data_IF_905696299835
#
_entry.id   IF_905696299835
#
_cell.length_a   1.000
_cell.length_b   1.000
_cell.length_c   1.000
_cell.angle_alpha   90.00
_cell.angle_beta   90.00
_cell.angle_gamma   90.00
#
_symmetry.space_group_name_H-M   'P 1'
#
loop_
_entity.id
_entity.type
_entity.pdbx_description
1 polymer ?
#
# COMPACT_ATOMS: atom_id res chain seq x y z
N UNK A 1 -25.64 20.46 6.13
CA UNK A 1 -24.69 20.67 6.69
C UNK A 1 -23.42 21.53 6.58
N UNK A 2 -23.70 22.07 5.17
CA UNK A 2 -22.66 23.22 4.35
C UNK A 2 -22.67 24.58 5.26
N UNK A 3 -24.10 24.88 5.53
CA UNK A 3 -24.48 26.20 6.19
C UNK A 3 -23.87 26.18 7.54
N UNK A 4 -23.97 25.30 8.53
CA UNK A 4 -23.18 25.17 9.75
C UNK A 4 -21.79 25.63 9.45
N UNK A 5 -20.82 24.01 9.04
CA UNK A 5 -19.81 24.48 8.86
C UNK A 5 -19.04 26.15 8.11
N UNK A 6 -19.90 26.67 7.18
CA UNK A 6 -19.77 27.95 7.02
C UNK A 6 -19.78 29.18 8.19
N UNK A 7 -20.74 29.04 8.80
CA UNK A 7 -20.97 29.76 10.00
C UNK A 7 -19.62 29.25 11.04
N UNK A 8 -19.21 28.37 11.28
CA UNK A 8 -17.96 28.19 11.97
C UNK A 8 -16.61 28.16 11.42
N UNK A 9 -16.77 28.58 9.85
CA UNK A 9 -15.50 28.70 9.46
C UNK A 9 -14.57 27.73 9.62
N UNK A 10 -15.37 26.38 8.90
CA UNK A 10 -14.57 25.31 9.19
C UNK A 10 -15.10 23.77 8.11
N UNK A 11 -13.79 23.22 7.99
CA UNK A 11 -14.86 22.40 6.49
C UNK A 11 -15.38 21.71 6.52
N UNK A 12 -16.51 20.59 5.91
CA UNK A 12 -17.54 20.44 6.30
C UNK A 12 -17.11 18.58 6.45
N UNK A 13 -15.85 18.23 5.94
CA UNK A 13 -15.34 16.81 6.36
C UNK A 13 -15.13 16.79 7.64
N UNK A 14 -14.71 18.48 8.59
CA UNK A 14 -13.68 18.07 9.50
C UNK A 14 -15.55 18.07 10.75
N UNK A 15 -16.21 18.96 10.47
CA UNK A 15 -18.05 19.03 11.30
C UNK A 15 -18.70 17.70 10.85
N UNK A 16 -18.03 16.61 10.03
CA UNK A 16 -18.43 15.88 10.14
C UNK A 16 -17.86 14.41 10.62
N UNK A 17 -16.88 14.43 10.33
CA UNK A 17 -15.95 13.19 11.08
C UNK A 17 -15.80 14.01 12.40
N UNK A 18 -15.80 14.86 12.94
CA UNK A 18 -16.09 15.39 14.27
C UNK A 18 -17.66 14.76 15.21
N UNK A 19 -18.56 14.47 14.43
CA UNK A 19 -20.16 13.81 14.41
C UNK A 19 -20.40 12.86 14.11
N UNK A 20 -19.32 11.62 13.56
CA UNK A 20 -19.52 10.64 12.36
C UNK A 20 -21.00 10.49 11.55
N UNK A 21 -21.38 11.47 10.61
CA UNK A 21 -21.94 11.51 9.94
C UNK A 21 -21.42 11.87 8.69
N UNK A 22 -22.10 11.58 7.45
CA UNK A 22 -21.57 11.86 6.18
C UNK A 22 -20.90 13.35 6.05
N UNK A 23 -20.12 13.84 5.04
CA UNK A 23 -20.33 15.26 4.86
C UNK A 23 -20.90 15.62 3.76
N UNK A 24 -22.21 14.70 2.99
CA UNK A 24 -23.25 14.96 2.56
C UNK A 24 -24.14 14.88 3.47
N UNK A 25 -24.31 14.50 4.57
CA UNK A 25 -25.91 14.75 5.13
C UNK A 25 -26.52 15.75 5.12
N UNK A 26 -28.16 15.83 5.22
CA UNK A 26 -28.30 17.00 5.23
C UNK A 26 -28.97 16.64 6.69
N UNK A 27 -28.39 17.72 7.49
CA UNK A 27 -28.79 18.15 9.02
C UNK A 27 -30.92 18.21 8.98
N UNK A 28 -30.93 17.27 10.04
CA UNK A 28 -32.45 17.51 10.61
C UNK A 28 -32.88 18.81 11.74
N UNK A 29 -33.98 19.28 11.91
CA UNK A 29 -34.35 19.85 12.54
C UNK A 29 -34.42 19.26 13.93
N UNK A 30 -34.16 19.69 15.00
CA UNK A 30 -33.49 19.08 16.58
C UNK A 30 -32.28 17.95 16.49
N UNK A 31 -31.54 17.59 15.60
CA UNK A 31 -30.56 17.27 15.60
C UNK A 31 -29.00 17.94 16.35
N UNK A 32 -28.71 17.01 17.52
CA UNK A 32 -27.75 17.63 18.38
C UNK A 32 -26.02 17.12 17.65
N UNK A 33 -25.39 18.34 17.27
CA UNK A 33 -24.31 18.68 16.67
C UNK A 33 -23.29 19.02 17.56
N UNK A 34 -21.98 18.28 17.39
CA UNK A 34 -20.90 18.77 18.35
C UNK A 34 -19.90 19.46 17.54
N UNK A 35 -19.63 20.83 17.92
CA UNK A 35 -18.85 21.62 16.94
C UNK A 35 -17.40 21.80 17.66
N UNK A 36 -16.19 20.98 17.54
CA UNK A 36 -15.35 20.86 18.15
C UNK A 36 -13.93 22.39 17.81
N UNK A 37 -13.56 22.43 18.91
CA UNK A 37 -12.80 23.50 19.25
C UNK A 37 -11.67 24.01 18.16
N UNK A 38 -11.43 24.93 17.72
CA UNK A 38 -9.99 24.97 16.76
C UNK A 38 -8.88 24.47 16.78
N UNK A 39 -8.78 23.53 18.39
CA UNK A 39 -7.48 23.28 17.98
C UNK A 39 -7.51 21.23 17.32
N UNK A 40 -8.73 21.21 17.91
CA UNK A 40 -9.62 19.77 17.40
C UNK A 40 -9.41 20.07 16.16
N UNK A 41 -9.98 21.04 15.38
CA UNK A 41 -9.85 21.32 13.97
C UNK A 41 -8.70 21.15 13.11
N UNK A 42 -7.81 21.52 13.94
CA UNK A 42 -7.02 21.67 12.95
C UNK A 42 -5.63 20.44 13.30
N UNK A 43 -6.24 19.66 14.05
CA UNK A 43 -5.80 17.79 14.05
C UNK A 43 -6.37 16.96 12.95
N UNK A 44 -7.42 17.72 13.08
CA UNK A 44 -8.70 16.91 12.11
C UNK A 44 -8.32 16.92 10.70
N UNK A 45 -8.06 18.26 9.98
CA UNK A 45 -7.51 18.74 9.25
C UNK A 45 -6.13 17.98 8.40
N UNK A 46 -4.89 18.17 9.31
CA UNK A 46 -3.89 17.54 9.28
C UNK A 46 -3.63 16.11 9.63
N UNK A 47 -4.73 15.41 9.73
CA UNK A 47 -4.93 13.82 9.78
C UNK A 47 -5.09 13.78 8.01
N UNK A 48 -6.50 14.36 7.91
CA UNK A 48 -7.43 14.05 6.86
C UNK A 48 -6.73 14.85 5.42
N UNK A 49 -5.77 15.86 5.72
CA UNK A 49 -4.18 15.73 4.74
C UNK A 49 -3.53 14.69 4.80
N UNK A 50 -2.92 14.37 6.02
CA UNK A 50 -2.27 13.53 5.43
C UNK A 50 -2.68 11.77 5.04
N UNK A 51 -4.23 11.61 5.08
CA UNK A 51 -4.64 10.38 4.70
C UNK A 51 -5.19 10.85 2.82
N UNK A 52 -5.07 11.76 2.79
CA UNK A 52 -6.06 11.89 1.13
C UNK A 52 -4.28 11.86 0.18
N UNK A 53 -3.28 12.68 1.00
CA UNK A 53 -2.12 12.46 0.28
C UNK A 53 -1.52 10.39 0.31
N UNK A 54 -1.70 10.16 1.62
CA UNK A 54 -1.23 8.68 1.52
C UNK A 54 -2.26 7.91 0.70
N UNK A 55 -3.47 8.16 -0.09
CA UNK A 55 -4.63 7.59 -0.90
C UNK A 55 -3.85 8.11 -2.41
N UNK A 56 -3.75 9.19 -2.45
CA UNK A 56 -2.94 9.48 -3.58
C UNK A 56 -2.03 9.09 -4.23
N UNK A 57 -0.88 8.87 -3.32
CA UNK A 57 0.36 8.36 -3.63
C UNK A 57 0.01 6.35 -3.91
N UNK A 58 -0.92 6.02 -3.15
CA UNK A 58 -0.93 4.91 -3.49
C UNK A 58 -1.81 4.52 -4.42
N UNK A 59 -2.66 5.44 -5.31
CA UNK A 59 -3.14 5.01 -6.55
C UNK A 59 -2.40 5.73 -7.42
N UNK A 60 -1.58 6.55 -7.67
CA UNK A 60 -0.56 6.75 -8.78
C UNK A 60 0.49 5.22 -8.65
N UNK A 61 0.90 4.64 -7.18
CA UNK A 61 1.83 3.28 -7.34
C UNK A 61 0.79 2.51 -7.82
N UNK A 62 -0.31 2.89 -7.68
CA UNK A 62 -1.03 1.51 -8.06
C UNK A 62 -0.81 1.72 -9.83
N UNK A 63 -1.61 2.79 -10.30
CA UNK A 63 -1.66 3.00 -11.86
C UNK A 63 0.19 2.51 -12.50
N UNK A 64 0.89 2.90 -12.03
CA UNK A 64 2.20 2.82 -12.29
C UNK A 64 2.75 1.22 -12.53
N UNK A 65 1.98 0.48 -11.70
CA UNK A 65 2.18 -0.76 -11.74
C UNK A 65 1.20 -1.20 -12.40
N UNK A 66 0.37 -0.92 -12.63
CA UNK A 66 -0.26 -1.62 -13.76
C UNK A 66 -0.22 -1.21 -15.40
N UNK A 67 0.40 -0.02 -15.64
CA UNK A 67 0.94 0.08 -16.83
C UNK A 67 1.84 -0.32 -17.50
N UNK A 68 3.10 -0.61 -16.28
CA UNK A 68 4.27 -1.54 -15.84
C UNK A 68 3.68 -3.03 -16.42
N UNK A 69 2.93 -3.60 -15.98
CA UNK A 69 2.50 -4.92 -16.61
C UNK A 69 1.81 -4.76 -17.51
N UNK A 70 1.32 -3.80 -18.07
CA UNK A 70 0.60 -3.61 -19.49
C UNK A 70 1.71 -3.84 -20.42
N UNK A 71 2.78 -2.79 -20.24
CA UNK A 71 3.94 -2.88 -21.00
C UNK A 71 4.37 -4.34 -21.60
N UNK A 72 4.88 -4.98 -20.44
CA UNK A 72 5.59 -6.30 -20.84
C UNK A 72 4.71 -7.31 -20.70
N UNK A 73 3.25 -7.35 -21.09
CA UNK A 73 2.86 -8.37 -21.64
C UNK A 73 2.72 -8.22 -22.93
N UNK A 74 2.89 -6.96 -24.09
CA UNK A 74 3.40 -6.81 -25.03
C UNK A 74 4.32 -7.26 -25.83
N UNK A 75 5.60 -7.12 -24.87
CA UNK A 75 7.19 -6.58 -25.10
C UNK A 75 7.92 -8.17 -24.91
N UNK A 76 7.75 -8.84 -23.90
CA UNK A 76 8.64 -10.13 -23.17
C UNK A 76 7.97 -11.61 -22.42
N UNK A 77 7.30 -11.65 -22.97
CA UNK A 77 6.83 -13.17 -22.89
C UNK A 77 7.07 -13.96 -22.73
N UNK A 78 8.72 -14.30 -22.53
CA UNK A 78 9.49 -15.33 -22.62
C UNK A 78 9.90 -15.70 -21.08
N UNK A 79 8.92 -16.23 -20.19
CA UNK A 79 9.07 -16.88 -18.68
C UNK A 79 8.52 -15.89 -17.71
N UNK A 80 8.33 -16.55 -16.68
CA UNK A 80 7.89 -15.59 -15.34
C UNK A 80 9.32 -15.27 -14.65
N UNK A 81 9.08 -14.00 -14.06
CA UNK A 81 10.31 -14.16 -13.14
C UNK A 81 10.14 -14.02 -11.81
N UNK A 82 10.94 -14.22 -10.53
CA UNK A 82 10.96 -14.03 -9.14
C UNK A 82 12.16 -12.72 -8.89
N UNK A 83 11.48 -12.50 -7.64
CA UNK A 83 12.97 -11.42 -6.47
C UNK A 83 12.71 -12.65 -5.80
N UNK A 84 13.85 -13.71 -5.43
CA UNK A 84 14.54 -14.28 -4.22
C UNK A 84 14.84 -12.96 -3.36
N UNK A 85 14.56 -12.95 -2.33
CA UNK A 85 14.39 -11.52 -1.42
C UNK A 85 15.12 -12.52 0.01
N UNK A 86 15.40 -13.56 0.42
CA UNK A 86 16.16 -14.30 1.53
C UNK A 86 16.26 -15.48 0.50
N UNK A 87 17.63 -15.96 1.88
CA UNK A 87 17.60 -17.60 1.92
C UNK A 87 17.68 -17.90 3.52
N UNK A 88 16.53 -18.31 4.16
CA UNK A 88 16.14 -18.64 5.40
C UNK A 88 16.96 -19.74 5.61
N UNK A 89 17.65 -20.05 7.12
CA UNK A 89 18.31 -21.39 7.35
C UNK A 89 16.92 -22.53 7.47
N UNK A 90 15.48 -22.41 7.70
CA UNK A 90 14.88 -23.09 7.58
C UNK A 90 13.39 -22.85 7.60
N UNK A 91 12.34 -23.61 7.43
CA UNK A 91 11.26 -23.35 6.87
C UNK A 91 10.12 -22.42 7.80
N UNK A 92 10.37 -22.30 9.38
CA UNK A 92 9.93 -21.53 9.90
C UNK A 92 10.21 -20.05 9.92
N UNK A 93 11.81 -19.81 10.23
CA UNK A 93 11.92 -18.29 9.33
C UNK A 93 11.44 -18.61 8.02
N UNK A 94 11.69 -18.83 7.04
CA UNK A 94 10.91 -18.85 5.81
C UNK A 94 9.68 -17.91 5.94
N UNK A 95 8.95 -18.97 6.45
CA UNK A 95 7.64 -18.88 6.82
C UNK A 95 7.14 -17.50 7.22
N UNK A 96 8.04 -17.13 8.32
CA UNK A 96 7.82 -15.86 8.67
C UNK A 96 8.42 -14.37 7.97
N UNK A 97 9.22 -14.70 7.18
CA UNK A 97 9.67 -13.84 6.00
C UNK A 97 8.66 -13.71 5.20
N UNK A 98 8.00 -14.60 4.46
CA UNK A 98 7.03 -14.85 4.01
C UNK A 98 5.74 -14.30 3.93
N UNK A 99 5.27 -14.39 5.07
CA UNK A 99 4.09 -13.52 5.56
C UNK A 99 4.01 -12.55 5.79
N UNK A 100 5.50 -11.43 6.20
CA UNK A 100 5.51 -10.30 5.99
C UNK A 100 5.60 -9.46 4.70
N UNK A 101 6.22 -10.44 3.78
CA UNK A 101 5.92 -10.02 2.56
C UNK A 101 4.33 -10.08 1.93
N UNK A 102 3.37 -10.93 2.78
CA UNK A 102 2.29 -11.14 2.12
C UNK A 102 1.02 -9.99 2.72
N UNK A 103 1.86 -9.89 4.00
CA UNK A 103 1.19 -8.51 4.81
C UNK A 103 1.74 -7.22 3.69
N UNK A 104 2.52 -7.01 3.45
CA UNK A 104 2.88 -6.13 2.46
C UNK A 104 2.78 -6.35 0.98
N UNK A 105 0.94 -6.84 1.04
CA UNK A 105 0.29 -7.26 -0.32
C UNK A 105 1.54 -7.86 -1.31
N UNK A 106 2.78 -8.35 -1.40
CA UNK A 106 3.49 -8.94 -2.44
C UNK A 106 2.92 -10.87 -2.41
N UNK A 107 2.91 -11.28 -3.25
CA UNK A 107 2.72 -12.59 -3.57
C UNK A 107 3.72 -13.26 -3.72
N UNK A 108 4.26 -14.17 -2.44
CA UNK A 108 5.03 -14.61 -2.14
C UNK A 108 5.00 -16.47 -2.21
N UNK A 109 6.36 -17.21 -2.70
CA UNK A 109 6.45 -18.62 -2.34
C UNK A 109 7.41 -18.82 -1.53
N UNK A 110 7.75 -19.44 -0.91
CA UNK A 110 9.45 -20.58 -0.53
C UNK A 110 9.66 -21.59 -1.34
N UNK A 111 10.30 -22.02 -1.38
CA UNK A 111 11.11 -23.06 -2.24
C UNK A 111 12.39 -23.92 -1.46
N UNK A 112 12.40 -25.03 -0.71
CA UNK A 112 13.47 -25.65 -0.02
C UNK A 112 14.45 -25.72 -1.13
N UNK A 113 15.85 -25.41 -0.24
CA UNK A 113 16.84 -25.95 -1.24
C UNK A 113 17.79 -26.69 -0.38
N UNK A 114 19.11 -26.99 -0.92
CA UNK A 114 20.02 -28.06 0.33
C UNK A 114 20.35 -27.16 1.05
N UNK A 115 20.88 -25.62 1.02
CA UNK A 115 20.93 -25.18 1.57
C UNK A 115 20.01 -23.99 2.94
N UNK A 116 19.00 -24.65 2.59
CA UNK A 116 17.64 -23.83 3.58
C UNK A 116 16.87 -23.03 2.32
N UNK A 117 15.89 -22.69 3.02
CA UNK A 117 14.49 -22.29 2.37
C UNK A 117 14.88 -20.98 1.81
N UNK A 118 14.57 -20.38 0.26
CA UNK A 118 14.40 -19.29 -0.01
C UNK A 118 13.12 -18.79 -0.14
N UNK A 119 12.70 -17.59 0.16
CA UNK A 119 11.89 -16.94 -0.29
C UNK A 119 11.63 -15.75 -1.40
N UNK A 120 10.95 -15.95 -2.31
CA UNK A 120 10.75 -15.62 -3.80
C UNK A 120 9.22 -14.91 -3.80
N UNK A 121 9.04 -13.61 -4.56
CA UNK A 121 8.43 -12.88 -4.63
C UNK A 121 7.99 -12.15 -6.09
N UNK A 122 6.61 -12.56 -6.29
CA UNK A 122 6.24 -12.86 -8.00
C UNK A 122 5.35 -13.73 -7.85
N UNK A 123 4.70 -14.19 -9.19
CA UNK A 123 6.00 -14.01 -10.12
C UNK A 123 5.65 -13.06 -11.07
N UNK A 124 5.92 -12.51 -11.95
CA UNK A 124 6.20 -11.20 -12.33
C UNK A 124 6.33 -11.22 -14.13
N UNK A 125 5.88 -10.93 -15.03
CA UNK A 125 5.89 -11.42 -16.46
C UNK A 125 6.79 -10.44 -17.15
N UNK A 126 8.48 -11.23 -17.50
CA UNK A 126 9.44 -10.58 -18.11
C UNK A 126 10.41 -10.39 -17.00
N UNK A 127 11.63 -9.89 -17.44
CA UNK A 127 12.38 -9.52 -16.46
C UNK A 127 12.62 -7.95 -16.34
N UNK A 128 12.32 -7.02 -16.82
CA UNK A 128 12.33 -5.44 -16.71
C UNK A 128 10.69 -5.74 -15.35
N UNK A 129 9.73 -6.41 -15.77
CA UNK A 129 8.73 -6.37 -14.34
C UNK A 129 9.57 -6.65 -12.97
N UNK A 130 10.08 -8.19 -13.34
CA UNK A 130 10.74 -8.61 -12.03
C UNK A 130 11.98 -7.99 -11.35
N UNK A 131 12.71 -6.30 -12.38
CA UNK A 131 14.08 -5.74 -12.17
C UNK A 131 12.92 -4.64 -11.05
N UNK A 132 12.26 -4.03 -11.64
CA UNK A 132 11.07 -2.93 -11.07
C UNK A 132 10.69 -3.71 -9.39
N UNK A 133 10.11 -4.86 -10.06
CA UNK A 133 9.52 -5.48 -8.35
C UNK A 133 10.83 -5.59 -7.44
N UNK A 134 12.17 -6.01 -7.63
CA UNK A 134 13.26 -5.58 -6.82
C UNK A 134 13.69 -4.85 -6.15
N UNK A 135 13.39 -3.29 -7.29
CA UNK A 135 14.13 -2.00 -7.00
C UNK A 135 12.65 -1.54 -5.72
N UNK A 136 11.35 -1.59 -5.99
CA UNK A 136 10.42 -1.58 -5.21
C UNK A 136 10.82 -2.24 -3.71
N UNK A 137 11.02 -3.60 -3.42
CA UNK A 137 11.27 -4.34 -2.77
C UNK A 137 12.63 -4.17 -1.59
N UNK A 138 13.35 -3.04 -2.67
CA UNK A 138 14.65 -2.74 -1.52
C UNK A 138 14.66 -1.42 -1.11
N UNK A 139 13.52 -0.87 -1.93
CA UNK A 139 13.28 0.31 -1.23
C UNK A 139 12.03 0.73 -0.14
N UNK A 140 11.55 -0.64 0.06
CA UNK A 140 10.33 -0.65 1.04
C UNK A 140 10.36 -1.13 2.54
N UNK A 141 10.44 0.20 3.27
CA UNK A 141 11.16 -0.22 4.68
C UNK A 141 10.24 -0.59 5.82
N UNK A 142 8.78 -1.63 5.10
CA UNK A 142 8.26 -2.59 6.00
C UNK A 142 8.98 -3.78 6.13
N UNK A 143 9.41 -4.28 4.51
CA UNK A 143 10.05 -5.60 4.73
C UNK A 143 11.36 -5.45 4.74
N UNK A 144 12.14 -4.25 4.87
CA UNK A 144 13.76 -4.18 5.57
C UNK A 144 14.76 -5.16 4.84
N UNK A 145 14.95 -5.87 3.79
CA UNK A 145 15.69 -6.85 2.97
C UNK A 145 16.87 -6.09 2.10
N UNK A 146 18.07 -6.10 2.47
CA UNK A 146 19.21 -5.69 1.37
C UNK A 146 19.80 -7.02 1.03
N UNK A 147 19.39 -7.56 -0.29
CA UNK A 147 19.75 -8.08 -0.90
C UNK A 147 19.25 -9.42 -2.16
N UNK A 148 17.94 -8.03 -2.31
CA UNK A 148 17.02 -9.24 -3.65
C UNK A 148 17.83 -9.42 -4.73
N UNK A 149 17.59 -10.18 -5.52
CA UNK A 149 17.76 -10.57 -6.79
C UNK A 149 17.04 -11.46 -7.74
N UNK A 150 16.92 -10.99 -8.89
CA UNK A 150 16.20 -11.78 -9.65
C UNK A 150 16.67 -13.23 -10.24
N UNK A 151 15.48 -13.97 -10.26
CA UNK A 151 15.51 -15.07 -10.63
C UNK A 151 14.74 -15.46 -11.69
N UNK A 152 14.82 -16.07 -12.40
CA UNK A 152 14.03 -17.01 -13.92
C UNK A 152 13.31 -18.12 -13.44
N UNK A 153 11.92 -17.83 -13.05
CA UNK A 153 11.08 -18.59 -12.31
C UNK A 153 10.08 -19.56 -13.26
N UNK A 154 10.59 -20.93 -13.61
CA UNK A 154 9.37 -21.77 -13.94
C UNK A 154 8.56 -22.11 -13.38
#
# INVERSE_FOLDING_TARGET
>A
MIKLARQYNMPVEVLAQANNISPSTSLQLGQNITIPSRSQVQRLEREAAAAKKAAEAKRDAQQKLREARQKVKETDAKGSFGVQVALADNQAKADQLAKKFKEAGYQVKTSPTSRGVRVIVGPERGKVAALALKDKINSDSNVNTTGAWVLYWR
#
